data_IF_296997410382
#
_entry.id   IF_296997410382
#
_cell.length_a   1.000
_cell.length_b   1.000
_cell.length_c   1.000
_cell.angle_alpha   90.00
_cell.angle_beta   90.00
_cell.angle_gamma   90.00
#
_symmetry.space_group_name_H-M   'P 1'
#
loop_
_entity.id
_entity.type
_entity.pdbx_description
1 polymer ?
#
# COMPACT_ATOMS: atom_id res chain seq x y z
N UNK A 1 18.30 -12.00 -12.77
CA UNK A 1 16.99 -11.78 -12.88
C UNK A 1 16.94 -11.25 -14.44
N UNK A 2 17.54 -10.65 -15.54
CA UNK A 2 17.26 -10.10 -16.66
C UNK A 2 17.35 -11.69 -17.40
N UNK A 3 18.35 -12.36 -17.37
CA UNK A 3 18.42 -14.15 -17.81
C UNK A 3 17.16 -14.60 -17.54
N UNK A 4 16.69 -14.67 -15.97
CA UNK A 4 15.68 -15.56 -15.74
C UNK A 4 13.99 -15.22 -16.39
N UNK A 5 14.39 -13.54 -16.57
CA UNK A 5 13.11 -13.01 -17.36
C UNK A 5 12.86 -13.75 -18.51
N UNK A 6 13.98 -13.22 -19.59
CA UNK A 6 13.86 -14.38 -20.98
C UNK A 6 13.17 -15.47 -20.69
N UNK A 7 13.86 -16.26 -19.86
CA UNK A 7 13.19 -18.13 -19.78
C UNK A 7 12.07 -17.42 -19.57
N UNK A 8 11.54 -17.23 -19.10
CA UNK A 8 9.95 -16.46 -18.42
C UNK A 8 9.46 -16.60 -19.61
N UNK A 9 9.90 -15.17 -20.55
CA UNK A 9 9.42 -14.40 -21.59
C UNK A 9 8.96 -15.88 -22.78
N UNK A 10 10.00 -16.79 -22.86
CA UNK A 10 9.70 -18.18 -23.74
C UNK A 10 8.78 -18.78 -23.45
N UNK A 11 7.92 -18.70 -22.77
CA UNK A 11 6.68 -19.57 -22.40
C UNK A 11 5.59 -18.41 -21.82
N UNK A 12 5.59 -17.50 -22.39
CA UNK A 12 4.50 -16.87 -21.58
C UNK A 12 4.25 -15.65 -22.76
N UNK A 13 2.96 -15.53 -22.84
CA UNK A 13 2.02 -14.59 -23.53
C UNK A 13 2.04 -13.22 -23.48
N UNK A 14 1.91 -12.93 -21.74
CA UNK A 14 2.31 -11.69 -21.06
C UNK A 14 3.24 -11.55 -20.01
N UNK A 15 3.96 -10.89 -19.45
CA UNK A 15 4.69 -10.79 -18.30
C UNK A 15 4.38 -9.63 -17.54
N UNK A 16 4.13 -10.01 -16.37
CA UNK A 16 3.68 -8.57 -15.28
C UNK A 16 4.94 -8.48 -14.64
N UNK A 17 5.25 -7.22 -14.28
CA UNK A 17 6.64 -6.57 -13.62
C UNK A 17 6.01 -5.85 -12.45
N UNK A 18 6.63 -5.40 -11.35
CA UNK A 18 6.31 -4.54 -10.62
C UNK A 18 7.46 -3.47 -11.30
N UNK A 19 6.32 -1.99 -10.89
CA UNK A 19 7.03 -0.47 -10.93
C UNK A 19 8.69 -0.52 -11.50
N UNK A 20 9.21 -1.29 -10.45
CA UNK A 20 11.12 -1.37 -9.80
C UNK A 20 11.35 -2.55 -10.74
N UNK A 21 10.90 -3.06 -11.51
CA UNK A 21 11.41 -4.28 -12.15
C UNK A 21 11.71 -3.69 -14.11
N UNK A 22 13.03 -3.09 -14.08
CA UNK A 22 12.95 -2.67 -14.92
C UNK A 22 13.35 -3.55 -16.20
N UNK A 23 14.11 -4.76 -15.49
CA UNK A 23 14.26 -5.82 -15.93
C UNK A 23 14.18 -6.55 -16.85
N UNK A 24 12.44 -6.74 -16.34
CA UNK A 24 11.39 -7.30 -16.99
C UNK A 24 10.45 -7.08 -18.36
N UNK A 25 10.96 -5.25 -18.13
CA UNK A 25 10.57 -4.53 -19.50
C UNK A 25 11.71 -4.45 -20.36
N UNK A 26 12.68 -4.74 -19.90
CA UNK A 26 13.88 -4.98 -20.71
C UNK A 26 13.77 -6.14 -21.69
N UNK A 27 13.18 -7.64 -20.73
CA UNK A 27 13.48 -9.11 -21.35
C UNK A 27 12.35 -8.86 -22.02
N UNK A 28 11.39 -8.42 -21.57
CA UNK A 28 9.80 -8.88 -22.83
C UNK A 28 10.38 -7.29 -23.98
N UNK A 29 11.02 -6.62 -24.01
CA UNK A 29 11.20 -5.96 -25.27
C UNK A 29 11.98 -6.42 -25.96
N UNK A 30 13.11 -7.10 -25.27
CA UNK A 30 13.69 -8.49 -26.03
C UNK A 30 13.62 -9.30 -27.08
N UNK A 31 12.60 -10.16 -26.68
CA UNK A 31 10.89 -11.40 -26.89
C UNK A 31 10.28 -10.68 -27.80
N UNK A 32 9.48 -9.58 -27.49
CA UNK A 32 8.70 -9.08 -28.79
C UNK A 32 7.46 -9.75 -27.43
N UNK A 33 7.68 -10.50 -26.04
CA UNK A 33 6.73 -10.30 -25.42
C UNK A 33 5.89 -9.50 -24.79
N UNK A 34 4.63 -9.44 -24.54
CA UNK A 34 3.91 -7.80 -24.05
C UNK A 34 4.34 -7.79 -22.58
N UNK A 35 4.12 -6.70 -21.86
CA UNK A 35 4.67 -6.32 -20.27
C UNK A 35 3.45 -5.27 -19.61
N UNK A 36 2.66 -5.97 -18.82
CA UNK A 36 2.06 -4.94 -17.93
C UNK A 36 2.97 -4.72 -16.69
N UNK A 37 2.86 -3.65 -16.00
CA UNK A 37 3.13 -3.33 -14.66
C UNK A 37 2.11 -2.94 -13.89
N UNK A 38 2.74 -3.52 -12.37
CA UNK A 38 1.73 -3.25 -11.59
C UNK A 38 2.03 -2.09 -10.45
N UNK A 39 1.36 -1.40 -9.86
CA UNK A 39 1.61 -0.01 -8.99
C UNK A 39 0.93 -0.46 -7.70
N UNK A 40 1.57 -0.88 -7.16
CA UNK A 40 0.49 -0.71 -5.60
C UNK A 40 0.53 1.22 -4.85
N UNK A 41 1.30 1.74 -5.77
CA UNK A 41 1.56 3.41 -5.23
C UNK A 41 0.98 4.40 -6.56
N UNK A 42 -0.25 5.03 -6.69
CA UNK A 42 -0.65 5.68 -7.56
C UNK A 42 -0.17 6.82 -8.19
N UNK A 43 1.18 7.47 -7.16
CA UNK A 43 1.99 8.43 -7.08
C UNK A 43 2.94 8.68 -8.63
N UNK A 44 2.83 7.01 -8.59
CA UNK A 44 4.31 7.16 -9.78
C UNK A 44 3.96 7.56 -11.20
N UNK A 45 2.60 6.84 -11.79
CA UNK A 45 2.15 7.69 -13.09
C UNK A 45 1.56 8.84 -12.95
N UNK A 46 2.77 9.66 -14.17
CA UNK A 46 1.97 11.28 -14.32
C UNK A 46 0.49 11.35 -14.33
N UNK A 47 -0.08 12.63 -14.05
CA UNK A 47 -0.93 13.38 -14.30
C UNK A 47 -1.41 14.33 -13.35
N UNK A 48 -2.16 15.36 -13.95
CA UNK A 48 -2.20 16.58 -13.77
C UNK A 48 -3.11 16.94 -12.08
N UNK A 49 -3.42 16.02 -12.10
CA UNK A 49 -4.64 15.98 -10.78
C UNK A 49 -3.75 15.44 -9.61
N UNK A 50 -2.83 14.18 -9.87
CA UNK A 50 -2.30 13.84 -8.77
C UNK A 50 -0.54 13.90 -8.74
N UNK A 51 -0.21 14.74 -7.65
CA UNK A 51 1.14 15.24 -7.48
C UNK A 51 2.07 14.03 -7.34
N UNK A 52 3.49 13.82 -7.82
CA UNK A 52 4.56 12.82 -7.85
C UNK A 52 4.97 12.70 -6.38
N UNK A 53 5.60 11.59 -6.13
CA UNK A 53 6.34 11.44 -4.92
C UNK A 53 7.15 12.19 -4.22
N UNK A 54 6.23 12.21 -2.64
CA UNK A 54 6.96 13.25 -2.12
C UNK A 54 6.58 14.81 -2.45
N UNK A 55 5.45 15.11 -3.05
CA UNK A 55 5.53 16.94 -3.76
C UNK A 55 3.97 17.44 -2.96
N UNK A 56 4.23 18.69 -2.62
CA UNK A 56 2.91 19.05 -1.76
C UNK A 56 1.41 18.82 -3.48
N UNK A 57 0.22 18.71 -2.65
CA UNK A 57 -0.60 18.46 -3.72
C UNK A 57 -1.72 19.74 -4.23
N UNK A 58 -0.61 20.85 -5.02
CA UNK A 58 -1.00 21.86 -5.16
C UNK A 58 -0.96 21.33 -7.10
N UNK A 59 -2.53 21.11 -7.19
CA UNK A 59 -3.11 20.97 -8.74
C UNK A 59 -2.05 21.40 -10.42
N UNK A 60 -1.90 22.51 -9.82
CA UNK A 60 -1.33 23.46 -10.81
C UNK A 60 -0.36 23.60 -10.73
N UNK A 61 0.90 22.71 -9.64
CA UNK A 61 2.29 22.94 -9.83
C UNK A 61 2.01 21.29 -10.02
N UNK A 62 1.40 20.39 -10.44
CA UNK A 62 1.75 18.98 -10.77
C UNK A 62 2.60 18.55 -11.87
N UNK A 63 2.41 19.73 -13.36
CA UNK A 63 2.95 19.70 -14.14
C UNK A 63 4.41 19.76 -14.04
N UNK A 64 5.08 21.00 -13.15
CA UNK A 64 6.36 21.11 -12.72
C UNK A 64 7.09 19.98 -11.77
N UNK A 65 6.01 19.49 -11.15
CA UNK A 65 6.51 17.95 -9.96
C UNK A 65 7.06 17.06 -10.87
N UNK A 66 6.51 16.61 -11.95
CA UNK A 66 6.23 15.27 -12.50
C UNK A 66 7.21 15.89 -13.67
N UNK A 67 7.45 16.75 -13.92
CA UNK A 67 8.97 17.56 -14.61
C UNK A 67 10.54 17.03 -14.02
N UNK A 68 10.13 17.83 -12.46
CA UNK A 68 11.44 17.34 -11.49
C UNK A 68 11.72 16.19 -11.21
N UNK A 69 10.27 15.68 -10.65
CA UNK A 69 10.38 13.90 -10.35
C UNK A 69 10.77 13.06 -11.27
N UNK A 70 10.51 13.55 -12.64
CA UNK A 70 11.14 12.76 -13.82
C UNK A 70 12.61 12.84 -13.88
N UNK A 71 13.29 13.87 -13.54
CA UNK A 71 15.01 14.36 -13.73
C UNK A 71 15.34 13.49 -12.47
N UNK A 72 14.72 13.41 -11.04
CA UNK A 72 15.66 12.84 -10.11
C UNK A 72 15.67 11.53 -10.28
N UNK A 73 14.41 11.01 -11.39
CA UNK A 73 14.61 9.42 -11.75
C UNK A 73 15.93 9.23 -12.71
N UNK A 74 16.08 9.86 -13.53
CA UNK A 74 16.87 9.77 -14.67
C UNK A 74 18.12 10.18 -13.98
N UNK A 75 18.30 11.11 -12.89
CA UNK A 75 19.40 11.10 -12.14
C UNK A 75 20.04 10.02 -11.72
N UNK A 76 18.51 9.00 -10.68
CA UNK A 76 18.62 7.99 -10.31
C UNK A 76 19.42 6.83 -10.73
N UNK A 77 18.31 6.48 -12.29
CA UNK A 77 18.24 4.89 -12.44
C UNK A 77 19.06 5.62 -14.10
N UNK A 78 18.89 6.72 -14.76
CA UNK A 78 18.70 6.60 -16.26
C UNK A 78 20.32 6.52 -16.58
N UNK A 79 21.28 6.62 -16.22
CA UNK A 79 22.60 6.17 -16.26
C UNK A 79 22.54 4.80 -16.41
N UNK A 80 22.10 4.07 -15.16
CA UNK A 80 22.91 2.43 -15.25
C UNK A 80 21.48 1.84 -16.48
N UNK A 81 20.61 1.94 -16.54
CA UNK A 81 19.25 1.39 -17.37
C UNK A 81 19.65 2.06 -19.04
N UNK A 82 19.68 3.47 -19.74
CA UNK A 82 21.12 3.64 -20.70
C UNK A 82 22.03 2.55 -21.40
N UNK A 83 22.93 2.63 -20.42
CA UNK A 83 23.88 1.43 -20.57
C UNK A 83 23.51 0.23 -20.90
N UNK A 84 22.61 -0.30 -20.02
CA UNK A 84 22.24 -1.74 -20.15
C UNK A 84 21.25 -1.84 -21.51
N UNK A 85 20.34 -1.53 -21.44
CA UNK A 85 19.71 -0.98 -22.68
C UNK A 85 20.36 -1.12 -23.90
N UNK A 86 21.38 0.05 -24.04
CA UNK A 86 22.16 -0.25 -25.34
C UNK A 86 23.07 -1.24 -25.10
N UNK A 87 23.59 -2.00 -24.33
CA UNK A 87 24.19 -3.22 -24.14
C UNK A 87 23.54 -4.78 -24.82
N UNK A 88 22.41 -4.14 -24.61
CA UNK A 88 21.12 -5.36 -25.63
C UNK A 88 20.72 -4.97 -26.65
N UNK A 89 21.13 -4.36 -26.94
CA UNK A 89 20.53 -3.53 -28.50
C UNK A 89 19.15 -2.88 -28.48
N UNK A 90 18.61 -2.67 -27.13
CA UNK A 90 17.45 -2.66 -26.96
C UNK A 90 16.83 -0.84 -27.60
N UNK A 91 15.50 -0.42 -27.66
CA UNK A 91 15.29 1.08 -27.51
C UNK A 91 15.82 1.82 -26.48
N UNK A 92 16.27 3.21 -27.16
CA UNK A 92 16.62 4.09 -26.70
C UNK A 92 16.21 4.74 -25.53
N UNK A 93 16.88 4.44 -24.35
CA UNK A 93 15.88 5.66 -22.94
C UNK A 93 16.36 6.65 -23.08
N UNK A 94 14.92 7.11 -23.01
CA UNK A 94 15.40 9.00 -23.62
C UNK A 94 15.08 9.32 -21.50
N UNK A 95 13.85 9.01 -21.03
CA UNK A 95 13.62 9.18 -19.63
C UNK A 95 12.80 8.02 -19.11
N UNK A 96 14.18 7.49 -18.05
CA UNK A 96 13.87 6.32 -17.48
C UNK A 96 12.18 5.88 -16.87
N UNK A 97 11.83 7.12 -16.10
CA UNK A 97 10.49 7.22 -15.75
C UNK A 97 9.09 6.21 -16.25
N UNK A 98 9.32 6.88 -17.98
CA UNK A 98 8.30 6.41 -18.65
C UNK A 98 8.51 5.50 -19.90
N UNK A 99 10.27 5.63 -19.71
CA UNK A 99 10.82 4.34 -20.52
C UNK A 99 11.21 3.14 -20.29
N UNK A 100 11.28 3.28 -18.98
CA UNK A 100 11.84 1.97 -18.29
C UNK A 100 10.83 1.39 -16.87
N UNK A 101 10.08 2.30 -16.02
CA UNK A 101 9.25 1.88 -14.73
C UNK A 101 8.06 2.03 -15.41
N UNK A 102 7.50 2.43 -16.27
CA UNK A 102 6.59 2.09 -16.71
C UNK A 102 6.12 1.17 -18.00
N UNK A 103 4.58 0.61 -18.04
CA UNK A 103 4.63 0.09 -19.34
C UNK A 103 3.82 0.96 -20.46
N UNK A 104 4.23 0.62 -21.47
CA UNK A 104 3.99 0.92 -22.57
C UNK A 104 2.42 0.59 -23.24
N UNK A 105 2.21 -0.76 -22.51
CA UNK A 105 0.65 -1.97 -23.19
C UNK A 105 -0.29 -1.72 -21.65
N UNK A 106 0.23 -1.63 -20.17
CA UNK A 106 -0.51 -1.67 -19.82
C UNK A 106 0.05 -1.13 -18.03
N UNK A 107 -0.81 -0.38 -17.61
CA UNK A 107 -0.26 -0.19 -16.19
C UNK A 107 -1.64 -0.48 -15.40
N UNK A 108 -1.45 -1.20 -14.26
CA UNK A 108 -2.22 -2.07 -13.21
C UNK A 108 -1.87 -1.01 -11.87
N UNK A 109 -2.69 -0.38 -11.27
CA UNK A 109 -2.92 0.65 -10.05
C UNK A 109 -4.12 -0.32 -8.68
N UNK A 110 -2.90 -1.37 -8.36
CA UNK A 110 -3.58 -2.09 -7.44
C UNK A 110 -3.73 -1.65 -6.02
N UNK A 111 -5.11 -0.78 -6.58
CA UNK A 111 -5.52 0.06 -5.30
C UNK A 111 -7.63 0.39 -5.84
N UNK A 112 -7.87 0.22 -4.84
CA UNK A 112 -9.44 0.52 -4.74
C UNK A 112 -9.57 1.90 -5.32
N UNK A 113 -10.91 1.64 -6.39
CA UNK A 113 -11.10 2.51 -6.89
C UNK A 113 -12.38 4.08 -5.64
N UNK A 114 -12.78 3.36 -5.12
CA UNK A 114 -13.58 3.92 -3.92
C UNK A 114 -12.47 5.01 -3.19
N UNK A 115 -11.17 4.13 -3.17
CA UNK A 115 -10.45 5.65 -2.35
C UNK A 115 -9.09 6.07 -2.99
N UNK A 116 -9.24 5.88 -4.55
CA UNK A 116 -8.80 6.29 -5.58
C UNK A 116 -9.23 6.19 -6.93
N UNK A 117 -10.31 7.21 -7.19
CA UNK A 117 -10.57 6.79 -8.42
C UNK A 117 -9.62 7.84 -9.21
N UNK A 118 -9.70 6.71 -10.50
CA UNK A 118 -8.57 7.23 -11.84
C UNK A 118 -8.51 8.95 -12.18
N UNK A 119 -7.62 9.35 -12.21
CA UNK A 119 -7.32 10.64 -12.89
C UNK A 119 -8.00 10.43 -14.24
N UNK A 120 -9.09 11.76 -14.35
CA UNK A 120 -9.56 12.12 -16.03
C UNK A 120 -8.16 11.92 -16.89
N UNK A 121 -6.91 12.20 -16.49
CA UNK A 121 -5.69 12.38 -17.36
C UNK A 121 -5.20 11.35 -17.51
N UNK A 122 -5.77 10.11 -16.84
CA UNK A 122 -5.13 9.15 -17.17
C UNK A 122 -5.67 8.55 -18.61
N UNK A 123 -5.10 8.02 -19.34
CA UNK A 123 -5.54 7.18 -20.84
C UNK A 123 -5.80 5.39 -20.37
N UNK A 124 -6.46 5.14 -21.28
CA UNK A 124 -6.79 3.27 -21.54
C UNK A 124 -5.77 2.63 -20.80
N UNK A 125 -4.30 2.84 -20.60
CA UNK A 125 -3.48 2.16 -20.14
C UNK A 125 -2.70 2.20 -19.18
N UNK A 126 -3.47 3.35 -17.98
CA UNK A 126 -3.73 3.13 -16.69
C UNK A 126 -4.55 2.96 -16.19
N UNK A 127 -4.56 1.43 -15.51
CA UNK A 127 -5.80 1.22 -14.70
C UNK A 127 -5.62 1.42 -13.56
N UNK A 128 -6.93 1.75 -12.56
CA UNK A 128 -7.25 1.60 -11.37
C UNK A 128 -8.14 0.42 -11.13
N UNK A 129 -7.75 -0.93 -10.68
CA UNK A 129 -8.19 -1.76 -10.77
C UNK A 129 -9.08 -2.44 -9.70
N UNK A 130 -8.16 -2.57 -8.29
CA UNK A 130 -9.04 -2.24 -6.70
C UNK A 130 -8.04 -2.66 -6.27
N UNK A 131 -7.59 -3.44 -5.22
CA UNK A 131 -6.40 -3.64 -4.57
C UNK A 131 -6.45 -5.61 -4.78
N UNK A 132 -5.70 -5.96 -4.74
CA UNK A 132 -5.14 -7.59 -4.61
C UNK A 132 -5.15 -8.03 -3.81
N UNK A 133 -5.86 -9.28 -3.62
CA UNK A 133 -6.09 -10.23 -2.39
C UNK A 133 -5.11 -11.42 -2.71
N UNK A 134 -4.39 -12.11 -1.60
CA UNK A 134 -3.75 -12.66 -1.61
C UNK A 134 -3.90 -13.99 -1.62
N UNK A 135 -3.80 -14.78 -2.32
CA UNK A 135 -4.53 -16.42 -1.62
C UNK A 135 -4.39 -16.93 -0.25
N UNK A 136 -3.30 -16.62 0.21
CA UNK A 136 -3.06 -16.84 1.60
C UNK A 136 -4.19 -16.06 3.27
N UNK A 137 -5.05 -14.63 2.62
CA UNK A 137 -5.68 -14.03 3.31
C UNK A 137 -7.28 -14.52 2.88
N UNK A 138 -7.30 -15.43 1.59
CA UNK A 138 -8.77 -16.08 1.79
C UNK A 138 -9.29 -17.15 2.23
N UNK A 139 -7.80 -17.98 2.80
CA UNK A 139 -8.08 -19.34 3.44
C UNK A 139 -8.44 -18.75 4.79
N UNK A 140 -9.37 -19.77 5.40
CA UNK A 140 -9.75 -19.54 6.97
C UNK A 140 -8.54 -19.32 7.85
N UNK A 141 -8.49 -18.67 8.64
CA UNK A 141 -7.92 -18.19 9.94
C UNK A 141 -8.38 -18.55 11.20
N UNK A 142 -7.38 -19.48 11.74
CA UNK A 142 -8.34 -19.04 13.22
C UNK A 142 -6.68 -18.73 14.23
N UNK A 143 -7.31 -17.91 14.88
CA UNK A 143 -6.93 -17.08 16.09
C UNK A 143 -5.71 -18.56 16.65
N UNK A 144 -4.69 -18.69 17.45
CA UNK A 144 -4.37 -18.98 18.85
C UNK A 144 -5.24 -18.83 19.69
N UNK A 145 -5.18 -20.01 20.83
CA UNK A 145 -6.61 -19.89 21.76
C UNK A 145 -6.43 -18.79 22.61
N UNK A 146 -5.36 -18.55 23.07
CA UNK A 146 -5.01 -17.14 24.16
C UNK A 146 -4.79 -16.11 23.23
N UNK A 147 -4.60 -15.75 21.65
CA UNK A 147 -5.54 -14.40 21.25
C UNK A 147 -7.08 -14.77 20.70
N UNK A 148 -7.64 -16.04 20.34
CA UNK A 148 -8.66 -15.73 20.57
C UNK A 148 -9.90 -15.57 22.15
N UNK A 149 -9.27 -15.94 23.17
CA UNK A 149 -9.80 -15.44 24.28
C UNK A 149 -9.58 -13.90 24.39
N UNK A 150 -8.46 -13.24 24.43
CA UNK A 150 -7.86 -12.14 24.04
C UNK A 150 -9.15 -11.38 23.59
N UNK A 151 -9.28 -11.88 22.18
CA UNK A 151 -10.52 -10.92 21.27
C UNK A 151 -11.83 -11.05 21.87
N UNK A 152 -12.21 -12.11 22.08
CA UNK A 152 -13.29 -11.98 22.81
C UNK A 152 -13.95 -11.42 24.50
N UNK A 153 -12.86 -11.36 24.98
CA UNK A 153 -12.42 -10.42 26.41
C UNK A 153 -12.78 -9.14 26.47
N UNK A 154 -13.84 -8.80 26.75
CA UNK A 154 -14.49 -7.43 26.84
C UNK A 154 -14.23 -6.15 25.70
N UNK A 155 -13.96 -4.96 25.61
CA UNK A 155 -13.96 -4.46 24.33
C UNK A 155 -12.91 -4.79 23.56
N UNK A 156 -13.46 -4.71 22.27
CA UNK A 156 -12.75 -5.01 20.87
C UNK A 156 -11.49 -3.64 21.26
N UNK A 157 -10.47 -4.66 20.61
CA UNK A 157 -9.01 -3.77 21.25
C UNK A 157 -8.81 -3.00 19.95
N UNK A 158 -7.83 -2.18 20.39
CA UNK A 158 -6.95 -1.54 18.84
C UNK A 158 -5.77 -2.30 18.16
N UNK A 159 -6.02 -2.31 16.43
CA UNK A 159 -4.90 -3.31 16.00
C UNK A 159 -4.13 -2.46 15.25
N UNK A 160 -2.45 -2.73 16.43
CA UNK A 160 -1.34 -1.93 15.53
C UNK A 160 -0.47 -2.79 14.55
N UNK A 161 -0.21 -2.01 13.68
CA UNK A 161 0.69 -2.57 12.56
C UNK A 161 1.57 -1.66 11.59
N UNK A 162 2.67 -2.03 12.07
CA UNK A 162 3.62 -0.88 11.40
C UNK A 162 4.46 -1.69 10.16
N UNK A 163 3.74 -2.95 9.49
CA UNK A 163 4.42 -3.64 8.83
C UNK A 163 6.40 -4.10 8.92
N UNK A 164 6.93 -3.94 7.93
CA UNK A 164 8.11 -3.97 8.10
C UNK A 164 8.91 -2.65 8.44
N UNK A 165 7.99 -1.19 8.19
CA UNK A 165 8.91 -0.05 8.91
C UNK A 165 9.00 0.22 10.22
N UNK A 166 8.81 -0.72 11.03
CA UNK A 166 9.12 -1.20 12.36
C UNK A 166 10.45 -1.23 12.41
N UNK A 167 11.17 -2.12 11.59
CA UNK A 167 12.62 -2.41 11.19
C UNK A 167 13.16 -0.77 11.50
N UNK A 168 12.68 0.13 11.42
CA UNK A 168 13.67 0.93 11.09
C UNK A 168 14.30 2.13 12.30
N UNK A 169 13.62 1.51 13.55
CA UNK A 169 13.46 2.29 15.02
C UNK A 169 12.53 1.48 15.79
N UNK A 170 12.86 0.13 15.74
CA UNK A 170 12.03 -1.02 16.68
C UNK A 170 12.09 -0.72 17.99
N UNK A 171 12.37 -0.23 18.89
CA UNK A 171 12.53 0.30 20.53
C UNK A 171 11.71 1.68 20.26
N UNK A 172 11.63 2.80 19.90
CA UNK A 172 11.00 3.81 19.39
C UNK A 172 9.87 3.77 19.32
N UNK A 173 9.28 2.79 17.98
CA UNK A 173 8.34 1.98 17.67
C UNK A 173 7.62 1.04 18.90
N UNK A 174 7.96 0.15 19.08
CA UNK A 174 7.32 -0.26 20.70
C UNK A 174 7.38 0.73 22.05
N UNK A 175 8.09 1.37 22.26
CA UNK A 175 7.78 3.07 23.15
C UNK A 175 6.46 3.21 22.58
N UNK A 176 6.86 4.08 21.58
CA UNK A 176 5.27 5.16 21.02
C UNK A 176 4.11 3.76 21.23
N UNK A 177 4.30 2.75 20.21
CA UNK A 177 2.52 1.68 20.82
C UNK A 177 2.54 1.52 22.10
N UNK A 178 2.94 1.10 23.10
CA UNK A 178 2.89 0.74 24.45
C UNK A 178 2.36 2.14 25.64
N UNK A 179 3.51 3.14 25.11
CA UNK A 179 2.97 4.58 25.57
C UNK A 179 1.73 4.60 24.75
N UNK A 180 1.20 4.88 23.48
CA UNK A 180 -0.04 5.47 23.49
C UNK A 180 -1.61 4.31 23.70
N UNK A 181 -1.39 3.02 24.02
CA UNK A 181 -2.10 1.96 24.69
C UNK A 181 -2.53 2.60 25.82
N UNK A 182 -1.42 3.00 26.91
CA UNK A 182 -1.40 3.31 28.20
C UNK A 182 -2.15 4.72 27.99
N UNK A 183 -1.93 5.67 27.19
CA UNK A 183 -2.57 6.86 27.07
C UNK A 183 -3.70 6.93 26.80
N UNK A 184 -4.37 6.12 25.46
CA UNK A 184 -5.13 5.56 25.24
C UNK A 184 -6.33 4.87 26.19
N UNK A 185 -5.97 4.49 27.12
CA UNK A 185 -6.06 2.94 27.98
C UNK A 185 -7.70 2.58 27.16
N UNK A 186 -6.50 1.89 26.25
CA UNK A 186 -7.54 0.91 25.44
C UNK A 186 -6.37 -0.65 25.46
N UNK A 187 -7.38 -1.79 24.65
CA UNK A 187 -6.94 -2.99 24.67
C UNK A 187 -6.48 -2.88 23.44
N UNK A 188 -5.45 -3.15 23.13
CA UNK A 188 -4.50 -3.45 22.23
C UNK A 188 -4.00 -5.06 21.27
N UNK A 189 -3.70 -5.21 20.51
CA UNK A 189 -3.26 -6.36 19.55
C UNK A 189 -1.84 -5.57 18.68
N UNK A 190 -1.28 -6.02 19.05
CA UNK A 190 0.25 -5.04 18.12
C UNK A 190 1.04 -6.51 17.22
N UNK A 191 1.10 -6.06 16.36
CA UNK A 191 1.43 -7.14 15.11
C UNK A 191 3.22 -6.15 14.67
N UNK A 192 4.11 -6.82 15.29
CA UNK A 192 5.66 -6.10 14.91
C UNK A 192 6.26 -7.76 14.66
N UNK A 193 6.95 -7.15 13.80
CA UNK A 193 8.22 -8.34 13.86
C UNK A 193 8.95 -8.05 14.70
N UNK A 194 9.91 -9.55 15.49
CA UNK A 194 10.44 -9.01 16.80
C UNK A 194 9.91 -9.20 17.82
N UNK A 195 8.80 -9.63 18.12
CA UNK A 195 7.80 -10.15 18.96
C UNK A 195 8.76 -11.35 18.95
N UNK A 196 9.77 -11.89 19.68
CA UNK A 196 10.13 -13.46 19.33
C UNK A 196 8.94 -14.36 19.80
N UNK A 197 7.95 -14.27 20.83
CA UNK A 197 6.61 -15.23 20.74
C UNK A 197 5.09 -14.44 21.23
N UNK A 198 4.27 -14.60 20.56
CA UNK A 198 3.40 -14.16 20.84
C UNK A 198 2.57 -14.62 22.02
N UNK A 199 1.68 -13.28 22.94
CA UNK A 199 1.68 -13.36 23.99
C UNK A 199 0.99 -12.16 25.10
N UNK A 200 0.44 -12.31 25.88
CA UNK A 200 -0.07 -10.91 26.63
C UNK A 200 0.67 -10.51 27.67
N UNK A 201 0.46 -9.03 27.23
CA UNK A 201 0.92 -8.37 28.57
C UNK A 201 -0.08 -7.16 28.83
N UNK A 202 -0.74 -7.25 29.96
CA UNK A 202 -1.53 -6.80 30.52
C UNK A 202 -2.86 -6.43 29.05
N UNK A 203 -3.11 -5.45 28.79
CA UNK A 203 -4.36 -4.77 28.10
C UNK A 203 -3.81 -5.01 26.41
N UNK A 204 -2.41 -5.53 26.06
CA UNK A 204 -2.45 -5.64 24.97
C UNK A 204 -1.68 -7.00 25.10
N UNK A 205 -1.84 -7.67 23.54
CA UNK A 205 -1.45 -9.13 23.13
C UNK A 205 -0.39 -8.64 22.32
N UNK A 206 0.65 -9.13 22.02
CA UNK A 206 1.58 -9.53 21.00
C UNK A 206 1.54 -10.81 20.22
N UNK A 207 1.23 -10.11 18.50
CA UNK A 207 1.19 -11.72 17.53
C UNK A 207 2.13 -11.81 16.34
N UNK A 208 2.36 -12.73 16.49
CA UNK A 208 3.68 -12.36 15.65
C UNK A 208 3.50 -12.19 14.12
N UNK A 209 2.32 -12.71 13.53
CA UNK A 209 1.80 -12.49 12.50
C UNK A 209 0.03 -13.25 12.60
N UNK A 210 -0.73 -12.64 12.03
CA UNK A 210 -2.12 -12.39 11.25
C UNK A 210 -2.47 -12.09 10.26
N UNK A 211 -3.38 -12.71 9.68
CA UNK A 211 -4.16 -12.14 8.43
C UNK A 211 -4.46 -10.60 8.85
N UNK A 212 -4.42 -9.71 8.24
CA UNK A 212 -5.00 -8.25 8.91
C UNK A 212 -6.96 -8.28 7.98
N UNK A 213 -6.65 -8.56 7.14
CA UNK A 213 -8.19 -8.97 6.56
C UNK A 213 -9.37 -9.74 7.75
N UNK A 214 -8.52 -10.73 8.69
CA UNK A 214 -9.30 -11.22 9.05
C UNK A 214 -9.26 -11.14 10.57
N UNK A 215 -8.23 -10.61 11.03
CA UNK A 215 -7.96 -9.68 12.33
C UNK A 215 -8.83 -8.94 12.49
N UNK A 216 -8.12 -7.55 11.48
CA UNK A 216 -8.83 -6.40 11.96
C UNK A 216 -10.59 -6.17 11.76
N UNK A 217 -11.38 -6.90 11.26
CA UNK A 217 -12.93 -7.01 11.63
C UNK A 217 -13.28 -7.62 13.17
N UNK A 218 -12.49 -8.15 13.76
CA UNK A 218 -12.40 -8.24 15.12
C UNK A 218 -11.95 -6.92 16.20
N UNK A 219 -11.60 -5.87 15.79
CA UNK A 219 -10.70 -4.60 16.11
C UNK A 219 -11.30 -3.52 15.91
N UNK A 220 -11.39 -2.51 16.88
CA UNK A 220 -12.35 -1.49 17.00
C UNK A 220 -11.68 -0.08 15.61
N UNK A 221 -10.13 0.05 16.04
CA UNK A 221 -9.81 0.42 14.97
C UNK A 221 -8.46 -0.02 14.61
N UNK A 222 -7.48 0.84 13.36
CA UNK A 222 -6.17 0.01 13.35
C UNK A 222 -5.82 1.23 13.24
N UNK A 223 -4.33 1.26 13.81
CA UNK A 223 -2.94 1.95 14.08
C UNK A 223 -2.23 1.55 13.04
N UNK A 224 -1.56 2.31 11.88
CA UNK A 224 -0.99 1.58 10.92
C UNK A 224 0.01 2.46 10.37
N UNK A 225 0.96 1.90 9.81
CA UNK A 225 2.18 2.60 8.97
C UNK A 225 1.62 3.45 7.51
N UNK A 226 0.49 3.12 6.90
CA UNK A 226 0.12 3.36 5.70
C UNK A 226 0.52 3.37 4.26
N UNK A 227 1.28 1.82 4.92
CA UNK A 227 1.05 0.91 3.56
C UNK A 227 -0.18 0.24 2.81
N UNK A 228 0.16 0.23 1.34
CA UNK A 228 -0.71 0.14 0.61
C UNK A 228 -2.00 -1.03 0.78
N UNK A 229 -0.95 -2.30 1.55
CA UNK A 229 -2.21 -3.66 2.21
C UNK A 229 -2.69 -3.25 3.42
N UNK A 230 -2.08 -2.50 4.76
CA UNK A 230 -2.86 -2.08 5.65
C UNK A 230 -3.38 -1.05 5.79
N UNK A 231 -3.53 -0.47 4.67
CA UNK A 231 -4.79 0.12 4.05
C UNK A 231 -6.21 -0.01 3.92
N UNK A 232 -5.82 -1.06 3.25
CA UNK A 232 -6.78 -1.60 2.42
C UNK A 232 -7.57 -2.79 3.43
N UNK A 233 -6.70 -3.30 4.11
CA UNK A 233 -7.33 -4.22 5.04
C UNK A 233 -7.95 -3.41 6.09
N UNK A 234 -7.85 -2.11 6.45
CA UNK A 234 -8.83 -1.18 7.10
C UNK A 234 -10.00 -1.29 6.62
N UNK A 235 -9.86 -0.62 5.54
CA UNK A 235 -11.18 0.10 4.68
C UNK A 235 -11.83 -1.25 4.39
N UNK A 236 -11.34 -2.49 4.02
CA UNK A 236 -12.51 -3.69 4.40
C UNK A 236 -12.95 -4.13 5.18
N UNK A 237 -12.11 -4.29 6.35
CA UNK A 237 -12.64 -4.20 8.04
C UNK A 237 -13.55 -2.85 8.07
N UNK A 238 -13.91 -2.38 7.10
CA UNK A 238 -15.05 -1.17 7.94
C UNK A 238 -15.00 -0.23 9.04
N UNK A 239 -13.34 -0.41 9.34
CA UNK A 239 -13.02 0.37 10.80
C UNK A 239 -11.91 1.50 10.79
N UNK A 240 -12.20 2.58 11.53
CA UNK A 240 -11.66 3.36 11.31
C UNK A 240 -9.85 3.58 11.24
N UNK A 241 -9.04 4.50 10.83
CA UNK A 241 -7.75 4.24 10.74
C UNK A 241 -6.79 5.14 11.53
N UNK A 242 -5.70 5.42 12.52
CA UNK A 242 -4.91 6.06 12.70
C UNK A 242 -3.42 5.71 11.84
N UNK A 243 -3.37 6.66 11.20
CA UNK A 243 -1.93 6.42 10.26
C UNK A 243 -0.69 7.09 10.46
N UNK A 244 0.42 6.55 10.87
CA UNK A 244 1.60 7.16 11.09
C UNK A 244 2.59 6.71 10.29
N UNK A 245 2.83 7.46 8.94
CA UNK A 245 3.73 7.35 8.33
C UNK A 245 5.16 7.42 8.69
N UNK A 246 5.92 6.23 8.10
CA UNK A 246 7.63 6.76 8.49
C UNK A 246 8.20 7.59 6.99
N UNK A 247 7.37 7.55 6.13
CA UNK A 247 8.12 7.45 4.66
C UNK A 247 7.15 8.60 4.27
N UNK A 248 7.72 9.41 2.82
CA UNK A 248 6.61 10.05 2.36
C UNK A 248 5.22 9.23 1.13
N UNK A 249 5.63 8.53 1.06
CA UNK A 249 4.22 7.70 0.62
C UNK A 249 3.33 7.28 1.48
N UNK A 250 3.51 6.39 2.36
CA UNK A 250 2.49 6.44 3.25
C UNK A 250 1.57 7.42 3.86
N UNK A 251 2.16 8.80 3.69
CA UNK A 251 1.49 10.36 3.88
C UNK A 251 0.52 10.27 3.07
N UNK A 252 0.61 9.56 1.53
CA UNK A 252 -0.69 10.11 0.66
C UNK A 252 -1.93 8.69 0.85
N UNK A 253 -1.66 7.73 1.51
CA UNK A 253 -2.11 6.87 2.05
C UNK A 253 -3.10 7.15 2.96
N UNK A 254 -2.67 7.68 4.31
CA UNK A 254 -3.38 8.30 5.28
C UNK A 254 -4.13 9.57 4.98
N UNK A 255 -3.87 10.63 4.18
CA UNK A 255 -4.51 11.41 3.25
C UNK A 255 -5.92 11.24 2.77
N UNK A 256 -5.72 9.96 1.95
CA UNK A 256 -6.84 9.02 1.11
C UNK A 256 -7.83 8.70 1.81
N UNK A 257 -7.62 7.92 2.81
CA UNK A 257 -8.30 7.17 4.00
C UNK A 257 -8.70 8.86 4.96
N UNK A 258 -7.92 10.15 5.42
CA UNK A 258 -8.45 11.19 5.90
C UNK A 258 -9.88 11.70 4.90
N UNK A 259 -9.27 11.93 3.55
CA UNK A 259 -10.69 12.44 2.66
C UNK A 259 -11.76 11.76 2.50
N UNK A 260 -11.27 10.56 2.78
CA UNK A 260 -12.61 9.25 2.07
C UNK A 260 -13.31 9.29 4.10
N UNK A 261 -13.26 10.31 5.21
CA UNK A 261 -13.60 10.23 6.03
C UNK A 261 -13.70 8.71 7.12
N UNK A 262 -12.45 8.13 7.04
CA UNK A 262 -12.67 6.80 7.19
C UNK A 262 -11.40 7.08 8.57
N UNK A 263 -10.32 8.28 8.50
CA UNK A 263 -9.11 7.98 9.26
C UNK A 263 -9.43 9.81 9.69
N UNK A 264 -8.48 9.48 11.37
CA UNK A 264 -8.40 10.63 11.38
C UNK A 264 -6.83 11.66 10.39
N UNK A 265 -6.72 12.62 10.60
CA UNK A 265 -5.25 13.06 10.25
C UNK A 265 -3.87 12.77 10.48
N UNK A 266 -3.23 12.42 9.16
CA UNK A 266 -1.82 11.51 9.89
C UNK A 266 -0.99 12.05 10.79
N UNK A 267 -0.04 11.17 11.23
CA UNK A 267 0.65 11.75 12.48
C UNK A 267 1.87 11.10 12.19
N UNK A 268 2.83 12.24 11.41
CA UNK A 268 4.62 10.86 11.40
C UNK A 268 4.97 10.87 12.24
N UNK A 269 5.49 9.43 12.10
CA UNK A 269 6.36 8.51 13.07
C UNK A 269 7.40 9.95 13.77
N UNK A 270 8.18 9.83 13.11
CA UNK A 270 9.43 10.83 13.51
C UNK A 270 8.69 11.76 14.79
N UNK A 271 7.36 12.47 14.28
CA UNK A 271 6.71 13.39 15.20
C UNK A 271 5.60 12.93 16.36
N UNK A 272 5.58 11.86 16.41
CA UNK A 272 4.68 10.91 17.43
C UNK A 272 4.97 11.05 18.75
N UNK A 273 4.51 11.37 19.51
CA UNK A 273 4.60 10.53 21.09
C UNK A 273 3.33 10.01 21.83
N UNK A 274 3.34 9.66 22.68
CA UNK A 274 2.84 8.05 23.04
C UNK A 274 1.25 8.70 23.40
N UNK A 275 1.72 10.31 23.99
CA UNK A 275 0.40 11.69 24.62
C UNK A 275 -0.40 11.71 22.84
N UNK A 276 0.36 11.79 21.69
CA UNK A 276 -0.22 12.42 20.10
C UNK A 276 -0.33 11.49 20.15
N UNK A 277 -0.32 10.33 19.69
CA UNK A 277 -1.00 9.14 19.35
C UNK A 277 -2.24 8.49 20.13
N UNK A 278 -2.04 8.70 21.74
CA UNK A 278 -2.83 7.75 22.38
C UNK A 278 -4.28 9.09 22.48
N UNK A 279 -4.39 10.58 21.99
CA UNK A 279 -4.88 11.54 21.62
C UNK A 279 -5.83 11.42 20.41
N UNK A 280 -4.93 11.08 19.36
CA UNK A 280 -5.49 10.37 18.14
C UNK A 280 -6.27 9.10 18.20
N UNK A 281 -5.78 7.99 18.57
CA UNK A 281 -6.78 7.11 18.62
C UNK A 281 -7.87 7.43 19.73
N UNK A 282 -8.07 8.05 21.22
CA UNK A 282 -9.17 8.75 21.19
C UNK A 282 -10.06 9.10 20.36
N UNK A 283 -9.40 9.92 19.62
CA UNK A 283 -10.10 10.85 18.26
C UNK A 283 -11.15 9.85 17.58
N UNK A 284 -10.34 9.05 17.12
CA UNK A 284 -11.12 8.09 16.46
C UNK A 284 -11.76 7.52 17.09
N UNK A 285 -11.78 6.61 17.82
CA UNK A 285 -12.98 5.52 18.61
C UNK A 285 -13.82 6.82 19.42
N UNK A 286 -13.74 7.96 19.43
CA UNK A 286 -14.90 8.38 19.96
C UNK A 286 -15.96 9.22 18.88
N UNK A 287 -15.07 9.00 17.84
CA UNK A 287 -16.07 9.24 16.21
C UNK A 287 -16.71 8.66 16.05
N UNK A 288 -18.01 9.00 16.10
CA UNK A 288 -19.35 8.00 15.60
C UNK A 288 -19.49 8.10 14.08
N UNK A 289 -19.08 9.26 13.44
CA UNK A 289 -18.70 10.08 12.00
C UNK A 289 -17.74 9.07 11.34
N UNK A 290 -16.50 8.68 11.65
CA UNK A 290 -15.40 8.04 11.14
C UNK A 290 -15.76 6.70 10.76
N UNK A 291 -16.61 5.78 12.25
CA UNK A 291 -17.27 4.90 11.95
C UNK A 291 -18.16 4.47 10.93
N UNK A 292 -19.15 5.44 11.04
CA UNK A 292 -20.27 5.39 9.84
C UNK A 292 -19.73 5.57 8.51
N UNK A 293 -18.41 6.00 8.59
CA UNK A 293 -18.07 6.55 7.01
C UNK A 293 -16.88 4.87 6.78
N UNK A 294 -16.58 4.77 7.65
CA UNK A 294 -15.37 3.50 7.43
C UNK A 294 -16.23 2.56 6.93
N UNK A 295 -17.55 2.04 7.50
CA UNK A 295 -18.51 0.78 6.99
C UNK A 295 -19.22 1.20 5.82
N UNK A 296 -19.27 2.24 5.66
CA UNK A 296 -20.01 2.42 4.28
C UNK A 296 -19.35 2.40 3.28
N UNK A 297 -17.71 3.12 3.31
CA UNK A 297 -16.46 2.55 2.72
C UNK A 297 -16.13 1.44 2.39
N UNK A 298 -16.38 0.40 3.65
CA UNK A 298 -16.31 -1.61 3.14
C UNK A 298 -17.27 -2.30 2.68
N UNK A 299 -18.40 -1.73 2.46
CA UNK A 299 -19.55 -1.74 1.77
C UNK A 299 -19.35 -1.45 0.39
N UNK A 300 -18.54 -0.55 -0.43
CA UNK A 300 -18.62 -0.42 -1.39
C UNK A 300 -17.08 -1.40 -2.05
N UNK A 301 -16.13 -0.98 -1.31
CA UNK A 301 -15.39 -1.56 -1.76
C UNK A 301 -14.90 -3.52 -1.46
N UNK A 302 -16.49 -3.83 -0.89
CA UNK A 302 -16.76 -5.19 -0.76
C UNK A 302 -17.67 -5.81 -2.13
N UNK A 303 -17.46 -5.16 -3.07
CA UNK A 303 -17.96 -4.96 -4.58
C UNK A 303 -17.02 -5.07 -5.48
N UNK A 304 -15.83 -4.48 -5.10
CA UNK A 304 -14.66 -4.50 -6.02
C UNK A 304 -13.88 -5.64 -6.18
N UNK A 305 -13.85 -6.40 -7.20
CA UNK A 305 -12.71 -7.24 -7.74
C UNK A 305 -11.68 -7.11 -8.73
N UNK A 306 -10.70 -6.51 -7.88
CA UNK A 306 -9.32 -5.93 -8.42
C UNK A 306 -8.33 -7.12 -8.99
N UNK A 307 -8.88 -7.92 -8.66
CA UNK A 307 -7.66 -9.21 -9.43
C UNK A 307 -8.32 -9.67 -10.62
N UNK A 308 -10.12 -9.81 -11.06
CA UNK A 308 -10.88 -10.23 -11.40
C UNK A 308 -10.56 -9.01 -13.17
N UNK A 309 -10.27 -7.76 -12.42
CA UNK A 309 -10.19 -6.52 -13.61
C UNK A 309 -8.83 -6.73 -14.01
N UNK A 310 -8.07 -7.03 -13.04
CA UNK A 310 -6.35 -7.16 -14.22
C UNK A 310 -6.69 -8.22 -14.41
N UNK A 311 -7.47 -9.56 -14.27
CA UNK A 311 -7.30 -10.86 -15.30
C UNK A 311 -7.53 -9.88 -16.62
N UNK A 312 -8.69 -9.71 -16.71
CA UNK A 312 -8.92 -9.78 -18.04
C UNK A 312 -8.53 -8.66 -18.96
N UNK A 313 -7.73 -6.84 -18.54
CA UNK A 313 -7.07 -6.66 -18.48
C UNK A 313 -5.61 -7.24 -19.13
N UNK A 314 -4.74 -7.77 -18.59
CA UNK A 314 -3.77 -8.80 -18.54
C UNK A 314 -4.57 -9.92 -20.07
N UNK A 315 -5.88 -10.64 -20.09
CA UNK A 315 -5.98 -11.37 -21.26
C UNK A 315 -6.53 -10.85 -22.18
N UNK A 316 -6.72 -9.53 -22.32
CA UNK A 316 -6.86 -8.26 -23.48
C UNK A 316 -5.33 -8.28 -24.35
N UNK A 317 -4.29 -8.10 -23.19
CA UNK A 317 -3.33 -7.98 -23.50
C UNK A 317 -2.27 -9.02 -24.66
N UNK A 318 -2.59 -9.96 -24.15
CA UNK A 318 -2.21 -11.62 -25.22
C UNK A 318 -2.34 -11.31 -26.12
N UNK A 319 -1.28 -12.41 -27.07
CA UNK A 319 -1.79 -12.02 -28.65
C UNK A 319 -2.64 -13.05 -28.65
N UNK A 320 -3.39 -13.24 -29.63
CA UNK A 320 -4.60 -13.88 -30.38
C UNK A 320 -4.32 -14.80 -31.14
#
# INVERSE_FOLDING_TARGET
MYAATLELCASSEVVVGLFSSWYVKAACQASGVPSACVHYYPGMIPSRSVPPFGFPAWRWLNPVGWALFSRVIDLAFGSATKRFFASKGLPKVRRALTDVLLSERLNLVATSPTLFPAPADWGALNVVCGDFVPRADQQPWEPEPALAEFLEDGEKPVLFSFGTMAHLAPERARELVLGAVKQAKVRAVVQMRGAEESGRDGDTFFVRWAPHRQLAPRCAAMVIHGGAGTTHAALRAGIPAVVVPFIFEQKLWGRLLQRAGSAAPPLPFWKATPESLGARIREVLGSQALRSRAAALASAVAREDGTGVALGKLEALAPR
#
